data_IF_136906456106
#
_entry.id   IF_136906456106
#
_cell.length_a   1.000
_cell.length_b   1.000
_cell.length_c   1.000
_cell.angle_alpha   90.00
_cell.angle_beta   90.00
_cell.angle_gamma   90.00
#
_symmetry.space_group_name_H-M   'P 1'
#
loop_
_entity.id
_entity.type
_entity.pdbx_description
1 polymer ?
#
# COMPACT_ATOMS: atom_id res chain seq x y z
N UNK A 1 -17.19 -27.45 12.18
CA UNK A 1 -17.60 -26.49 11.76
C UNK A 1 -17.32 -25.54 11.84
N UNK A 2 -16.27 -23.90 11.71
CA UNK A 2 -15.97 -22.98 12.10
C UNK A 2 -15.09 -21.78 11.05
N UNK A 3 -15.14 -22.14 10.35
CA UNK A 3 -14.11 -21.57 9.23
C UNK A 3 -13.86 -19.70 9.05
N UNK A 4 -13.79 -19.36 9.99
CA UNK A 4 -13.49 -17.39 9.54
C UNK A 4 -12.80 -16.88 10.81
N UNK A 5 -11.80 -16.51 10.19
CA UNK A 5 -10.58 -15.89 11.41
C UNK A 5 -11.71 -14.55 11.34
N UNK A 6 -12.49 -14.37 11.91
CA UNK A 6 -13.50 -13.01 12.82
C UNK A 6 -14.28 -11.96 11.69
N UNK A 7 -14.14 -12.89 10.54
CA UNK A 7 -15.15 -12.20 9.22
C UNK A 7 -16.95 -11.92 10.36
N UNK A 8 -16.90 -11.10 10.83
CA UNK A 8 -18.29 -10.56 11.42
C UNK A 8 -18.25 -9.42 12.61
N UNK A 9 -16.46 -9.16 13.32
CA UNK A 9 -16.44 -8.22 14.50
C UNK A 9 -16.12 -7.16 13.36
N UNK A 10 -15.14 -7.10 12.74
CA UNK A 10 -14.66 -5.60 11.92
C UNK A 10 -15.74 -5.11 10.94
N UNK A 11 -15.90 -4.26 10.77
CA UNK A 11 -17.00 -3.57 9.69
C UNK A 11 -15.87 -3.42 7.99
N UNK A 12 -16.68 -3.71 7.26
CA UNK A 12 -15.77 -3.94 5.81
C UNK A 12 -15.35 -2.40 5.12
N UNK A 13 -14.43 -2.59 4.70
CA UNK A 13 -13.50 -1.15 4.47
C UNK A 13 -12.96 -0.66 5.40
N UNK A 14 -12.80 -1.14 6.89
CA UNK A 14 -12.45 -0.49 7.75
C UNK A 14 -11.02 -0.90 8.47
N UNK A 15 -9.87 -0.76 8.11
CA UNK A 15 -8.61 -1.47 8.45
C UNK A 15 -7.49 0.06 8.50
N UNK A 16 -6.47 -0.52 8.76
CA UNK A 16 -5.64 0.47 9.07
C UNK A 16 -4.27 0.90 8.28
N UNK A 17 -4.30 2.26 8.04
CA UNK A 17 -3.74 2.31 6.78
C UNK A 17 -2.39 3.72 7.73
N UNK A 18 -1.24 3.24 7.16
CA UNK A 18 0.05 3.73 7.92
C UNK A 18 0.16 5.32 7.02
N UNK A 19 0.14 5.02 5.64
CA UNK A 19 -0.10 5.96 4.69
C UNK A 19 -0.74 5.83 3.52
N UNK A 20 -1.48 6.87 2.69
CA UNK A 20 -2.32 7.12 1.34
C UNK A 20 -1.19 8.28 1.03
N UNK A 21 -1.02 7.22 -0.88
CA UNK A 21 -0.79 8.55 -1.96
C UNK A 21 -1.73 8.33 -2.75
N UNK A 22 -2.11 9.38 -3.44
CA UNK A 22 -2.74 9.78 -4.72
C UNK A 22 -2.38 9.66 -5.70
N UNK A 23 -2.46 8.97 -6.87
CA UNK A 23 -1.94 9.38 -7.90
C UNK A 23 -2.66 10.49 -9.06
N UNK A 24 -1.80 10.86 -9.93
CA UNK A 24 -2.69 11.79 -10.82
C UNK A 24 -3.42 11.21 -11.96
N UNK A 25 -4.49 11.10 -12.83
CA UNK A 25 -5.01 10.64 -13.83
C UNK A 25 -4.50 9.96 -14.73
N UNK A 26 -3.28 10.70 -15.12
CA UNK A 26 -2.39 10.56 -16.19
C UNK A 26 -1.85 9.12 -15.65
N UNK A 27 -1.86 8.87 -14.15
CA UNK A 27 -0.49 7.87 -13.95
C UNK A 27 -1.25 6.82 -14.07
N UNK A 28 -2.47 6.68 -14.13
CA UNK A 28 -3.45 5.14 -13.37
C UNK A 28 -3.11 4.36 -14.87
N UNK A 29 -2.64 4.30 -15.83
CA UNK A 29 -2.13 3.25 -16.97
C UNK A 29 -0.74 2.78 -16.48
N UNK A 30 -0.26 3.34 -15.65
CA UNK A 30 1.36 3.17 -15.39
C UNK A 30 1.22 1.57 -14.59
N UNK A 31 2.62 0.67 -14.88
CA UNK A 31 2.47 -0.47 -14.14
C UNK A 31 2.31 -0.42 -12.56
N UNK A 32 2.13 -1.47 -11.97
CA UNK A 32 1.94 -1.80 -10.30
C UNK A 32 3.23 -1.26 -9.73
N UNK A 33 4.81 -1.68 -10.39
CA UNK A 33 5.91 -1.18 -9.87
C UNK A 33 6.35 0.57 -9.89
N UNK A 34 5.74 0.90 -11.06
CA UNK A 34 5.55 2.23 -11.34
C UNK A 34 4.54 3.27 -9.94
N UNK A 35 3.67 2.55 -9.68
CA UNK A 35 2.70 3.32 -8.44
C UNK A 35 3.19 3.09 -7.31
N UNK A 36 4.25 1.96 -6.73
CA UNK A 36 4.85 1.71 -5.82
C UNK A 36 5.97 2.40 -5.83
N UNK A 37 6.65 2.99 -6.90
CA UNK A 37 7.17 3.99 -6.67
C UNK A 37 7.32 5.29 -6.25
N UNK A 38 5.90 5.92 -7.18
CA UNK A 38 5.46 7.01 -6.08
C UNK A 38 5.23 6.62 -4.86
N UNK A 39 4.03 5.52 -4.71
CA UNK A 39 4.05 5.36 -2.85
C UNK A 39 5.09 5.64 -1.54
N UNK A 40 6.18 4.95 -2.28
CA UNK A 40 7.36 4.93 -1.27
C UNK A 40 7.96 6.09 -1.16
N UNK A 41 8.13 6.81 -2.74
CA UNK A 41 8.78 8.21 -2.52
C UNK A 41 7.75 8.55 -1.49
N UNK A 42 6.88 8.90 -1.50
CA UNK A 42 5.77 9.72 -0.87
C UNK A 42 5.87 9.47 0.71
N UNK A 43 6.12 7.84 0.91
CA UNK A 43 6.57 7.69 2.52
C UNK A 43 7.95 8.05 2.45
N UNK A 44 8.73 8.47 1.68
CA UNK A 44 10.10 8.78 2.61
C UNK A 44 9.98 10.40 2.43
N UNK A 45 9.16 10.88 1.69
CA UNK A 45 9.25 12.44 1.67
C UNK A 45 8.08 12.54 3.75
N UNK A 46 7.31 11.82 3.84
CA UNK A 46 6.71 12.35 4.83
C UNK A 46 8.19 11.44 6.14
N UNK A 47 8.61 10.52 5.75
CA UNK A 47 9.39 10.37 7.05
C UNK A 47 10.37 11.62 7.59
N UNK A 48 11.24 12.24 6.53
CA UNK A 48 11.79 13.45 6.64
C UNK A 48 11.07 14.51 7.51
N UNK A 49 10.29 14.55 7.44
CA UNK A 49 9.02 15.55 7.74
C UNK A 49 8.36 15.31 9.06
N UNK A 50 8.21 13.64 9.35
CA UNK A 50 7.47 13.62 10.46
C UNK A 50 8.69 12.32 10.89
N UNK A 51 9.68 12.84 12.04
CA UNK A 51 10.10 11.64 12.98
C UNK A 51 9.47 10.60 13.64
N UNK A 52 8.08 11.15 14.83
CA UNK A 52 7.36 10.18 15.39
C UNK A 52 6.86 9.11 14.00
N UNK A 53 6.28 9.50 12.94
CA UNK A 53 5.88 8.80 11.86
C UNK A 53 7.22 7.68 11.19
N UNK A 54 8.09 8.28 10.85
CA UNK A 54 9.27 7.20 11.17
C UNK A 54 9.48 6.81 11.57
N UNK A 55 9.67 6.55 13.18
CA UNK A 55 10.52 6.14 14.39
C UNK A 55 9.23 5.28 14.57
N UNK A 56 7.64 5.66 14.42
CA UNK A 56 6.60 4.35 14.95
C UNK A 56 7.28 2.94 13.70
N UNK A 57 7.25 3.67 12.13
CA UNK A 57 7.40 2.43 10.70
C UNK A 57 8.63 1.45 11.27
N UNK A 58 9.52 2.45 11.47
CA UNK A 58 11.06 1.77 12.12
C UNK A 58 10.56 0.70 13.11
N UNK A 59 10.16 1.04 14.21
CA UNK A 59 9.71 0.00 15.02
C UNK A 59 8.48 -1.02 14.73
N UNK A 60 7.71 -0.40 14.27
CA UNK A 60 6.94 -1.98 13.44
C UNK A 60 6.97 -2.39 12.56
N UNK A 61 7.57 -2.22 11.33
CA UNK A 61 8.60 -3.03 10.30
C UNK A 61 10.03 -2.54 9.99
N UNK A 62 10.74 -2.91 11.15
CA UNK A 62 12.28 -2.91 11.15
C UNK A 62 12.53 -3.18 9.20
N UNK A 63 13.50 -2.16 8.67
CA UNK A 63 13.47 -1.82 7.29
C UNK A 63 12.61 -1.35 6.71
N UNK A 64 11.76 -0.99 6.86
CA UNK A 64 10.91 0.05 6.38
C UNK A 64 11.71 1.23 5.60
N UNK A 65 12.51 2.01 6.66
CA UNK A 65 12.71 3.26 6.39
C UNK A 65 14.20 3.16 5.00
N UNK A 66 14.69 1.72 5.71
CA UNK A 66 15.92 1.85 4.68
C UNK A 66 15.79 1.50 3.24
N UNK A 67 13.98 0.57 3.14
CA UNK A 67 13.73 0.30 1.79
C UNK A 67 13.12 1.20 0.81
N UNK A 68 12.30 2.50 1.88
CA UNK A 68 11.49 3.63 1.06
C UNK A 68 12.48 4.10 1.03
N UNK A 69 13.87 4.23 1.23
CA UNK A 69 15.06 5.89 0.55
C UNK A 69 15.26 5.69 -0.98
N UNK A 70 15.26 6.38 -1.78
CA UNK A 70 15.99 6.57 -2.74
C UNK A 70 17.63 5.86 -3.17
N UNK A 71 17.86 4.54 -4.05
CA UNK A 71 18.80 4.39 -4.17
C UNK A 71 20.07 5.68 -4.31
N UNK A 72 21.44 5.26 -4.63
CA UNK A 72 22.13 6.24 -4.65
C UNK A 72 22.28 7.00 -6.00
N UNK A 73 21.40 6.68 -6.81
CA UNK A 73 20.96 7.44 -8.43
C UNK A 73 19.73 7.87 -8.38
N UNK A 74 19.05 7.70 -7.23
CA UNK A 74 17.98 8.50 -6.65
C UNK A 74 16.54 8.10 -7.23
N UNK A 75 16.94 6.71 -7.57
CA UNK A 75 15.70 5.53 -7.67
C UNK A 75 14.81 5.11 -6.58
N UNK A 76 13.45 5.33 -6.74
CA UNK A 76 13.09 4.47 -5.29
C UNK A 76 12.43 3.28 -5.94
N UNK A 77 12.23 1.84 -5.09
CA UNK A 77 11.69 0.74 -5.15
C UNK A 77 10.70 0.50 -6.17
N UNK A 78 10.07 -0.18 -6.82
CA UNK A 78 9.11 -0.39 -7.11
C UNK A 78 8.24 -1.94 -6.51
N UNK A 79 9.02 -2.14 -5.53
CA UNK A 79 7.99 -3.07 -4.48
C UNK A 79 7.44 -2.89 -3.39
N UNK A 80 6.54 -3.08 -2.62
CA UNK A 80 6.54 -2.77 -1.36
C UNK A 80 7.02 -3.20 0.07
N UNK A 81 7.30 -2.32 0.74
CA UNK A 81 8.09 -2.40 2.09
C UNK A 81 8.03 -4.13 3.03
N UNK A 82 9.13 -4.64 3.71
CA UNK A 82 8.76 -5.33 4.31
C UNK A 82 8.22 -5.79 5.06
N UNK A 83 7.28 -6.88 4.89
CA UNK A 83 5.81 -6.83 5.94
C UNK A 83 4.85 -5.99 5.65
N UNK A 84 4.73 -5.49 4.47
CA UNK A 84 3.74 -4.36 3.97
C UNK A 84 3.47 -4.45 2.84
N UNK A 85 2.42 -4.00 2.34
CA UNK A 85 1.95 -4.09 1.12
C UNK A 85 1.17 -2.84 0.62
N UNK A 86 1.07 -2.71 -0.90
CA UNK A 86 0.15 -1.69 -1.27
C UNK A 86 -0.98 -1.36 -2.06
N UNK A 87 -2.18 -1.58 -1.14
CA UNK A 87 -3.26 -1.43 -2.27
C UNK A 87 -4.00 -0.84 -2.08
N UNK A 88 -4.26 -0.91 -3.36
CA UNK A 88 -5.06 -0.30 -4.54
C UNK A 88 -6.66 0.03 -3.75
N UNK A 89 -7.03 1.10 -3.42
CA UNK A 89 -8.46 1.61 -2.51
C UNK A 89 -9.25 1.24 -3.89
N UNK A 90 -10.30 0.98 -3.61
CA UNK A 90 -11.99 1.24 -4.47
C UNK A 90 -12.25 2.73 -4.99
N UNK A 91 -11.34 3.79 -4.40
CA UNK A 91 -11.35 4.99 -4.90
C UNK A 91 -10.32 5.11 -5.84
N UNK A 92 -10.70 5.61 -6.70
CA UNK A 92 -9.88 5.44 -8.31
C UNK A 92 -8.26 7.10 -7.70
N UNK A 93 -7.16 6.26 -8.10
CA UNK A 93 -6.10 6.96 -7.62
C UNK A 93 -5.10 6.99 -6.55
N UNK A 94 -6.15 6.37 -5.84
CA UNK A 94 -5.69 6.08 -4.37
C UNK A 94 -4.56 4.67 -3.64
N UNK A 95 -3.40 4.51 -3.75
CA UNK A 95 -2.67 3.83 -3.21
C UNK A 95 -2.64 3.81 -1.83
N UNK A 96 -2.72 2.83 -0.54
CA UNK A 96 -2.77 2.60 0.85
C UNK A 96 -1.65 1.75 0.97
N UNK A 97 -0.88 1.75 2.00
CA UNK A 97 -0.07 1.41 2.51
C UNK A 97 -0.32 0.41 3.90
N UNK A 98 -0.63 -0.96 3.82
CA UNK A 98 -1.42 -1.23 4.82
C UNK A 98 -0.34 -2.82 5.25
N UNK A 99 -0.53 -3.60 6.44
CA UNK A 99 0.03 -4.49 6.50
C UNK A 99 -0.28 -5.41 5.62
N UNK A 100 0.55 -6.35 5.29
CA UNK A 100 1.17 -7.82 4.55
C UNK A 100 0.00 -8.41 4.86
N UNK A 101 -0.08 -8.83 6.43
CA UNK A 101 -0.45 -9.86 7.00
C UNK A 101 -2.29 -10.48 7.41
N UNK A 102 -2.59 -8.53 7.20
CA UNK A 102 -4.08 -8.12 7.84
C UNK A 102 -4.64 -7.94 6.68
N UNK A 103 -3.72 -7.83 5.03
CA UNK A 103 -4.69 -7.50 3.93
C UNK A 103 -4.86 -8.96 3.71
N UNK A 104 -3.54 -10.08 3.48
CA UNK A 104 -4.17 -11.42 3.25
C UNK A 104 -4.55 -12.16 3.88
N UNK A 105 -5.08 -11.86 5.27
CA UNK A 105 -6.23 -12.28 6.40
C UNK A 105 -7.77 -12.52 6.09
N UNK A 106 -7.96 -10.62 5.95
CA UNK A 106 -9.00 -10.29 5.87
C UNK A 106 -9.68 -9.77 4.52
N UNK A 107 -9.26 -10.33 3.80
CA UNK A 107 -9.27 -10.27 1.77
C UNK A 107 -10.67 -9.57 1.94
N UNK A 108 -11.86 -9.87 2.61
CA UNK A 108 -12.74 -9.08 2.37
C UNK A 108 -13.22 -7.95 2.73
N UNK A 109 -12.36 -7.86 3.58
CA UNK A 109 -12.72 -6.55 4.38
C UNK A 109 -12.13 -5.56 3.28
N UNK A 110 -10.49 -5.76 2.58
CA UNK A 110 -9.98 -4.82 2.07
C UNK A 110 -10.88 -4.38 0.53
N UNK A 111 -11.41 -5.92 -0.01
CA UNK A 111 -11.56 -5.95 -1.01
C UNK A 111 -13.23 -6.50 -0.86
N UNK A 112 -14.32 -5.39 -0.78
CA UNK A 112 -16.26 -5.26 -0.51
C UNK A 112 -16.75 -5.98 -1.49
N UNK A 113 -16.22 -5.87 -3.19
CA UNK A 113 -16.89 -6.38 -4.08
C UNK A 113 -16.21 -7.79 -4.86
N UNK A 114 -15.49 -8.08 -3.68
CA UNK A 114 -14.30 -9.39 -4.72
C UNK A 114 -13.52 -8.71 -5.69
N UNK A 115 -13.46 -7.41 -5.60
CA UNK A 115 -12.52 -6.64 -6.60
C UNK A 115 -11.57 -5.46 -6.62
N UNK A 116 -10.34 -5.78 -6.29
CA UNK A 116 -9.48 -4.38 -5.73
C UNK A 116 -9.57 -3.15 -6.99
N UNK A 117 -9.31 -2.11 -6.43
CA UNK A 117 -9.23 -0.62 -7.61
C UNK A 117 -8.29 -0.66 -8.49
N UNK A 118 -7.15 -2.06 -8.34
CA UNK A 118 -6.49 -2.08 -9.59
C UNK A 118 -7.12 -2.82 -10.45
N UNK A 119 -8.12 -3.59 -10.69
CA UNK A 119 -9.01 -3.90 -11.11
C UNK A 119 -9.68 -3.10 -12.15
N UNK A 120 -10.10 -2.04 -11.10
CA UNK A 120 -11.74 -0.49 -11.40
C UNK A 120 -10.31 0.25 -12.19
N UNK A 121 -9.37 0.75 -11.87
CA UNK A 121 -9.38 2.15 -12.13
C UNK A 121 -7.61 2.20 -12.75
N UNK A 122 -6.84 0.77 -12.49
CA UNK A 122 -5.42 1.08 -12.64
C UNK A 122 -4.29 0.42 -12.35
N UNK A 123 -3.27 0.14 -12.71
CA UNK A 123 -1.73 -1.09 -12.37
C UNK A 123 -1.96 -2.04 -13.19
N UNK A 124 -1.06 -2.83 -13.18
CA UNK A 124 -0.56 -3.99 -13.67
C UNK A 124 0.59 -4.35 -14.11
N UNK A 125 0.90 -5.63 -14.48
CA UNK A 125 2.15 -5.69 -14.80
C UNK A 125 2.25 -5.73 -16.60
N UNK A 126 2.08 -4.89 -17.33
CA UNK A 126 2.18 -5.11 -18.26
C UNK A 126 1.93 -5.77 -19.42
N UNK A 127 1.19 -6.63 -20.05
CA UNK A 127 0.48 -7.54 -20.87
C UNK A 127 -0.83 -7.66 -19.96
N UNK A 128 -1.67 -7.24 -21.21
CA UNK A 128 -3.01 -7.95 -20.81
C UNK A 128 -3.60 -8.69 -22.24
#
# INVERSE_FOLDING_TARGET
MGLYNGEGQRELGKYNVFHSHTLNTSEYSLSDREHFKRGNQSVYERMKNDPAFRREMQTKYPGVVEHVQPSANGKFRGDAPPGMTWHHENKSGVLSLVDYNDHKTYHKIYHLDGSGGRKKWGGGTGCR
#
